data_IF_728896362535
#
_entry.id   IF_728896362535
#
_cell.length_a   1.000
_cell.length_b   1.000
_cell.length_c   1.000
_cell.angle_alpha   90.00
_cell.angle_beta   90.00
_cell.angle_gamma   90.00
#
_symmetry.space_group_name_H-M   'P 1'
#
loop_
_entity.id
_entity.type
_entity.pdbx_description
1 polymer ?
#
# COMPACT_ATOMS: atom_id res chain seq x y z
N UNK A 1 52.09 -37.80 15.16
CA UNK A 1 51.25 -36.95 15.14
C UNK A 1 50.55 -36.79 16.20
N UNK A 2 50.32 -35.33 16.72
CA UNK A 2 49.68 -35.05 18.19
C UNK A 2 48.17 -34.31 17.60
N UNK A 3 47.27 -35.02 18.00
CA UNK A 3 45.95 -34.80 17.62
C UNK A 3 45.47 -33.75 18.67
N UNK A 4 45.31 -32.60 18.13
CA UNK A 4 44.70 -31.32 18.91
C UNK A 4 43.33 -31.89 19.17
N UNK A 5 43.04 -32.24 20.58
CA UNK A 5 41.87 -32.00 21.26
C UNK A 5 41.51 -30.49 21.61
N UNK A 6 40.44 -30.13 20.59
CA UNK A 6 39.79 -28.60 21.05
C UNK A 6 38.98 -29.42 22.39
N UNK A 7 39.68 -28.69 22.94
CA UNK A 7 39.10 -28.17 24.42
C UNK A 7 37.44 -27.52 24.32
N UNK A 8 36.58 -28.20 24.65
CA UNK A 8 35.08 -27.26 24.41
C UNK A 8 35.55 -26.88 25.63
N UNK A 9 35.47 -25.08 26.02
CA UNK A 9 35.46 -24.28 27.52
C UNK A 9 34.15 -24.31 28.05
N UNK A 10 33.96 -25.58 29.02
CA UNK A 10 32.68 -25.23 29.85
C UNK A 10 32.04 -23.72 30.01
N UNK A 11 31.30 -23.28 30.02
CA UNK A 11 30.90 -22.29 30.14
C UNK A 11 30.69 -22.28 31.60
N UNK A 12 31.22 -21.54 32.10
CA UNK A 12 31.21 -21.63 33.69
C UNK A 12 29.69 -21.40 34.57
N UNK A 13 29.06 -21.98 35.60
CA UNK A 13 27.74 -21.53 35.71
C UNK A 13 27.68 -20.28 35.70
N UNK A 14 29.19 -19.33 36.52
CA UNK A 14 29.02 -17.73 36.95
C UNK A 14 28.55 -17.35 35.42
N UNK A 15 29.00 -17.34 34.58
CA UNK A 15 28.85 -17.01 32.67
C UNK A 15 27.14 -17.30 32.59
N UNK A 16 26.62 -18.35 32.76
CA UNK A 16 25.19 -18.58 32.74
C UNK A 16 23.98 -17.67 33.42
N UNK A 17 24.83 -17.76 34.67
CA UNK A 17 24.21 -16.79 35.47
C UNK A 17 24.45 -14.45 35.12
N UNK A 18 25.28 -14.57 34.35
CA UNK A 18 25.51 -13.13 34.08
C UNK A 18 24.82 -12.72 33.13
N UNK A 19 24.78 -13.74 31.45
CA UNK A 19 23.85 -13.95 30.42
C UNK A 19 22.79 -14.04 31.04
N UNK A 20 22.33 -14.71 31.80
CA UNK A 20 20.27 -14.64 32.29
C UNK A 20 19.97 -13.83 32.62
N UNK A 21 20.63 -13.12 33.76
CA UNK A 21 20.67 -11.82 34.35
C UNK A 21 20.32 -10.65 33.55
N UNK A 22 21.73 -10.00 32.50
CA UNK A 22 21.61 -9.35 31.62
C UNK A 22 20.14 -9.60 30.86
N UNK A 23 19.86 -10.96 30.36
CA UNK A 23 18.58 -11.27 29.32
C UNK A 23 17.40 -10.57 30.09
N UNK A 24 17.05 -10.90 31.72
CA UNK A 24 16.24 -10.83 31.90
C UNK A 24 16.11 -9.08 32.37
N UNK A 25 16.81 -8.00 32.58
CA UNK A 25 17.58 -6.98 32.58
C UNK A 25 16.82 -6.22 31.19
N UNK A 26 17.80 -6.48 30.23
CA UNK A 26 16.91 -6.32 28.63
C UNK A 26 15.08 -6.78 28.22
N UNK A 27 14.65 -7.79 28.94
CA UNK A 27 13.50 -8.03 28.78
C UNK A 27 12.55 -6.85 29.02
N UNK A 28 12.82 -6.89 30.79
CA UNK A 28 12.77 -5.37 31.84
C UNK A 28 12.57 -4.63 31.04
N UNK A 29 13.58 -3.82 30.39
CA UNK A 29 13.77 -2.63 29.91
C UNK A 29 12.45 -2.49 28.88
N UNK A 30 12.31 -3.79 27.66
CA UNK A 30 11.91 -3.51 26.80
C UNK A 30 10.39 -3.51 27.22
N UNK A 31 9.75 -4.78 28.14
CA UNK A 31 8.35 -4.87 28.39
C UNK A 31 8.26 -3.43 29.61
N UNK A 32 8.70 -2.48 30.36
CA UNK A 32 8.32 -1.12 30.35
C UNK A 32 8.14 -0.34 29.48
N UNK A 33 9.28 -0.34 28.32
CA UNK A 33 9.19 0.70 27.21
C UNK A 33 7.71 0.09 26.58
N UNK A 34 7.62 -1.00 26.06
CA UNK A 34 6.52 -1.57 25.34
C UNK A 34 4.71 -0.89 26.27
N UNK A 35 5.00 -1.24 27.57
CA UNK A 35 3.96 -1.15 28.72
C UNK A 35 3.98 0.21 28.77
N UNK A 36 4.93 1.41 28.76
CA UNK A 36 5.07 2.79 28.58
C UNK A 36 4.14 3.12 27.26
N UNK A 37 5.03 2.96 26.17
CA UNK A 37 3.57 3.11 25.07
C UNK A 37 2.29 2.74 24.80
N UNK A 38 2.20 1.78 25.37
CA UNK A 38 0.55 1.24 25.55
C UNK A 38 -0.56 2.12 26.15
N UNK A 39 0.55 2.73 27.19
CA UNK A 39 -0.56 3.48 28.54
C UNK A 39 -0.73 4.60 27.71
N UNK A 40 0.23 5.10 26.45
CA UNK A 40 -0.29 6.18 26.14
C UNK A 40 -1.45 6.15 24.67
N UNK A 41 -1.74 4.94 24.14
CA UNK A 41 -2.64 4.66 23.46
C UNK A 41 -1.76 4.47 22.04
N UNK A 42 -0.25 4.39 22.13
CA UNK A 42 0.53 3.87 20.97
C UNK A 42 0.17 2.52 20.98
N UNK A 43 -0.16 1.58 19.54
CA UNK A 43 -0.17 0.35 19.32
C UNK A 43 0.77 0.01 18.15
N UNK A 44 1.38 -1.49 18.47
CA UNK A 44 1.86 -1.82 17.60
C UNK A 44 1.24 -1.76 16.32
N UNK A 45 2.16 -1.22 15.07
CA UNK A 45 1.23 -1.34 13.49
C UNK A 45 2.87 -1.50 12.76
N UNK A 46 2.02 -2.04 11.44
CA UNK A 46 3.13 -2.73 10.50
C UNK A 46 3.43 -1.62 9.67
N UNK A 47 5.11 -1.73 9.27
CA UNK A 47 5.63 -0.48 8.49
C UNK A 47 5.78 -0.85 7.14
N UNK A 48 4.85 -0.34 5.98
CA UNK A 48 5.09 -0.25 4.95
C UNK A 48 6.46 0.26 4.25
N UNK A 49 7.03 -0.99 3.58
CA UNK A 49 8.28 -0.98 2.72
C UNK A 49 8.93 -1.26 1.68
N UNK A 50 9.51 -1.49 0.69
CA UNK A 50 9.89 -1.96 -0.74
C UNK A 50 9.89 -3.73 -0.16
N UNK A 51 10.34 -4.19 0.80
CA UNK A 51 10.51 -5.43 1.20
C UNK A 51 8.72 -5.83 1.79
N UNK A 52 8.27 -5.48 2.21
CA UNK A 52 6.50 -5.50 2.47
C UNK A 52 5.57 -5.65 0.79
N UNK A 53 6.18 -4.99 0.46
CA UNK A 53 5.65 -4.50 -0.98
C UNK A 53 6.47 -6.40 -2.05
N UNK A 54 7.62 -6.30 -1.83
CA UNK A 54 8.35 -7.27 -2.68
C UNK A 54 7.40 -9.09 -2.23
N UNK A 55 7.05 -8.92 -0.55
CA UNK A 55 6.69 -10.12 -0.32
C UNK A 55 5.58 -10.18 -0.71
N UNK A 56 4.46 -9.42 -1.10
CA UNK A 56 3.08 -9.38 -1.87
C UNK A 56 3.49 -9.23 -3.42
N UNK A 57 4.39 -8.58 -3.78
CA UNK A 57 4.68 -9.12 -5.64
C UNK A 57 4.85 -10.57 -5.71
N UNK A 58 5.32 -11.29 -4.48
CA UNK A 58 5.89 -12.44 -5.23
C UNK A 58 4.81 -13.10 -5.31
N UNK A 59 3.60 -12.74 -4.02
CA UNK A 59 2.47 -13.68 -4.46
C UNK A 59 1.48 -13.59 -5.57
N UNK A 60 1.71 -12.59 -6.63
CA UNK A 60 1.17 -12.48 -7.69
C UNK A 60 1.86 -13.75 -9.02
N UNK A 61 2.60 -14.16 -8.31
CA UNK A 61 3.46 -15.64 -8.75
C UNK A 61 2.62 -17.10 -8.36
N UNK A 62 1.75 -16.74 -7.14
CA UNK A 62 1.49 -17.90 -6.22
C UNK A 62 0.56 -18.93 -7.07
N UNK A 63 0.72 -20.44 -7.65
CA UNK A 63 -0.26 -20.87 -7.74
C UNK A 63 -1.28 -21.47 -7.08
N UNK A 64 -2.39 -21.76 -7.89
CA UNK A 64 -3.51 -21.99 -6.77
C UNK A 64 -4.77 -21.25 -6.91
N UNK A 65 -4.79 -20.51 -7.27
CA UNK A 65 -5.95 -19.16 -7.35
C UNK A 65 -5.63 -18.24 -7.99
N UNK A 66 -6.38 -17.42 -9.00
CA UNK A 66 -6.21 -16.57 -9.73
C UNK A 66 -5.61 -14.91 -9.15
N UNK A 67 -4.08 -14.79 -9.45
CA UNK A 67 -4.13 -13.51 -8.64
C UNK A 67 -4.89 -12.31 -9.04
N UNK A 68 -5.80 -11.52 -8.03
CA UNK A 68 -6.03 -9.97 -8.09
C UNK A 68 -5.57 -9.18 -7.73
N UNK A 69 -4.68 -8.55 -8.63
CA UNK A 69 -3.76 -7.09 -7.97
C UNK A 69 -4.97 -6.24 -7.73
N UNK A 70 -4.39 -5.24 -6.78
CA UNK A 70 -5.38 -4.15 -6.27
C UNK A 70 -3.61 -3.03 -6.81
N UNK A 71 -4.04 -2.31 -7.27
CA UNK A 71 -2.95 -0.93 -7.33
C UNK A 71 -3.88 -0.01 -7.76
N UNK A 72 -2.57 0.78 -7.47
CA UNK A 72 -3.11 2.54 -7.25
C UNK A 72 -2.24 2.98 -5.96
N UNK A 73 -3.06 4.31 -5.68
CA UNK A 73 -2.75 4.86 -4.18
C UNK A 73 -3.79 4.78 -3.34
N UNK A 74 -3.47 5.51 -2.08
CA UNK A 74 -4.09 5.43 -1.08
C UNK A 74 -5.49 4.90 -0.96
N UNK A 75 -5.87 5.33 -1.69
CA UNK A 75 -7.84 5.14 -2.08
C UNK A 75 -7.68 3.89 -2.24
N UNK A 76 -7.40 2.62 -2.74
CA UNK A 76 -7.52 1.23 -2.78
C UNK A 76 -6.87 0.64 -1.62
N UNK A 77 -5.47 1.01 -1.63
CA UNK A 77 -5.14 0.56 -0.31
C UNK A 77 -5.68 0.81 1.05
N UNK A 78 -6.20 1.67 1.55
CA UNK A 78 -7.46 1.77 2.52
C UNK A 78 -8.66 1.69 2.46
N UNK A 79 -9.45 1.78 1.16
CA UNK A 79 -10.58 1.79 1.38
C UNK A 79 -10.79 0.51 0.60
N UNK A 80 -10.09 -0.64 0.00
CA UNK A 80 -10.28 -2.11 0.03
C UNK A 80 -9.92 -3.07 1.51
N UNK A 81 -11.34 -3.89 1.43
CA UNK A 81 -11.18 -4.57 3.06
C UNK A 81 -10.30 -6.33 2.10
N UNK A 82 -9.24 -6.46 2.18
CA UNK A 82 -8.90 -7.40 1.69
C UNK A 82 -9.32 -9.09 2.06
N UNK A 83 -9.75 -8.72 3.22
CA UNK A 83 -10.51 -10.11 3.73
C UNK A 83 -11.81 -10.39 3.24
N UNK A 84 -12.50 -9.17 3.45
CA UNK A 84 -14.27 -9.66 2.72
C UNK A 84 -14.14 -9.98 1.51
N UNK A 85 -12.65 -9.28 0.52
CA UNK A 85 -12.84 -9.80 -0.74
C UNK A 85 -12.47 -11.04 -1.48
N UNK A 86 -11.39 -11.62 -0.14
CA UNK A 86 -11.26 -13.14 -0.32
C UNK A 86 -12.69 -14.21 -0.16
N UNK A 87 -13.72 -13.77 1.13
CA UNK A 87 -14.94 -14.86 1.01
C UNK A 87 -15.64 -14.63 -0.30
N UNK A 88 -15.73 -12.93 -0.57
CA UNK A 88 -16.55 -12.70 -1.80
C UNK A 88 -16.52 -12.72 -3.00
N UNK A 89 -14.54 -13.01 -3.36
CA UNK A 89 -14.32 -13.98 -4.40
C UNK A 89 -13.27 -15.14 -4.30
N UNK A 90 -13.99 -16.12 -3.77
CA UNK A 90 -13.01 -17.41 -3.64
C UNK A 90 -12.17 -18.27 -4.47
N UNK A 91 -12.53 -17.75 -5.96
CA UNK A 91 -11.64 -18.53 -6.67
C UNK A 91 -10.58 -17.18 -7.26
N UNK A 92 -10.27 -16.19 -6.22
CA UNK A 92 -9.12 -15.34 -6.53
C UNK A 92 -8.23 -15.29 -5.00
N UNK A 93 -7.27 -14.76 -5.68
CA UNK A 93 -6.00 -14.35 -4.35
C UNK A 93 -5.58 -12.78 -4.60
N UNK A 94 -6.69 -12.31 -3.79
CA UNK A 94 -6.38 -10.93 -3.67
C UNK A 94 -4.94 -10.15 -3.52
N UNK A 95 -4.12 -9.42 -3.73
CA UNK A 95 -2.45 -9.02 -3.32
C UNK A 95 -2.61 -7.48 -3.84
N UNK A 96 -2.35 -6.65 -2.60
CA UNK A 96 -2.54 -5.35 -2.10
C UNK A 96 -0.45 -4.75 -2.51
N UNK A 97 -0.84 -4.69 -3.98
CA UNK A 97 0.32 -3.50 -4.61
C UNK A 97 -0.01 -2.06 -4.55
N UNK A 98 -0.73 -1.37 -3.88
CA UNK A 98 -1.10 -0.29 -4.05
C UNK A 98 -0.01 0.33 -3.21
N UNK A 99 0.15 1.96 -3.20
CA UNK A 99 1.51 2.32 -2.30
C UNK A 99 0.61 4.12 -1.94
N UNK A 100 0.96 3.98 -0.69
CA UNK A 100 0.26 4.89 -0.39
C UNK A 100 0.88 6.89 -0.90
N UNK A 101 0.38 7.74 -1.07
CA UNK A 101 0.95 8.95 -1.71
C UNK A 101 1.61 8.45 -3.52
N UNK A 102 1.30 7.46 -3.89
CA UNK A 102 2.23 6.89 -5.10
C UNK A 102 1.43 6.05 -6.07
N UNK A 103 1.33 6.47 -7.46
CA UNK A 103 0.33 6.25 -8.50
C UNK A 103 1.14 4.95 -9.33
N UNK A 104 0.10 3.74 -9.72
CA UNK A 104 0.64 2.41 -9.79
C UNK A 104 1.68 2.17 -11.44
N UNK A 105 1.75 3.52 -11.72
CA UNK A 105 2.42 3.60 -13.12
C UNK A 105 3.49 2.27 -13.17
N UNK A 106 4.53 2.61 -12.46
CA UNK A 106 6.09 1.09 -12.65
C UNK A 106 5.55 -0.19 -12.17
N UNK A 107 4.06 -0.18 -11.41
CA UNK A 107 3.74 -1.12 -10.98
C UNK A 107 2.99 -2.25 -12.06
N UNK A 108 2.60 -1.77 -12.97
CA UNK A 108 1.59 -1.93 -13.82
C UNK A 108 2.42 -2.27 -15.18
N UNK A 109 3.34 -1.16 -15.28
CA UNK A 109 4.69 -1.44 -16.77
C UNK A 109 5.33 -2.98 -16.22
N UNK A 110 5.86 -3.50 -14.64
CA UNK A 110 6.67 -4.36 -14.29
C UNK A 110 5.81 -5.66 -14.88
N UNK A 111 4.37 -5.45 -14.55
CA UNK A 111 3.56 -6.80 -14.71
C UNK A 111 3.43 -6.77 -15.98
N UNK A 112 3.33 -6.14 -17.19
CA UNK A 112 3.71 -5.97 -18.61
C UNK A 112 4.53 -7.01 -18.71
N UNK A 113 5.91 -6.26 -18.25
CA UNK A 113 7.40 -7.01 -18.54
C UNK A 113 6.88 -8.42 -17.99
N UNK A 114 6.64 -8.70 -16.96
CA UNK A 114 6.40 -9.85 -16.48
C UNK A 114 5.56 -11.36 -17.10
N UNK A 115 6.58 -12.35 -18.15
CA UNK A 115 6.03 -13.13 -19.13
C UNK A 115 5.12 -13.79 -17.89
N UNK A 116 5.66 -14.59 -16.74
CA UNK A 116 4.83 -15.27 -16.09
C UNK A 116 3.48 -14.69 -15.25
N UNK A 117 3.16 -13.30 -15.07
CA UNK A 117 1.83 -12.66 -14.75
C UNK A 117 0.48 -12.99 -15.54
N UNK A 118 -0.21 -13.48 -15.30
CA UNK A 118 -1.82 -13.66 -16.15
C UNK A 118 -3.26 -14.04 -15.03
N UNK A 119 -2.77 -12.64 -14.37
CA UNK A 119 -3.84 -12.61 -13.32
C UNK A 119 -5.20 -11.47 -13.67
N UNK A 120 -5.89 -11.04 -12.81
CA UNK A 120 -6.42 -9.58 -12.85
C UNK A 120 -5.55 -8.43 -12.16
N UNK A 121 -5.87 -7.48 -12.94
CA UNK A 121 -4.82 -5.84 -12.44
C UNK A 121 -6.34 -5.03 -12.51
N UNK A 122 -6.78 -4.57 -10.88
CA UNK A 122 -7.56 -3.53 -10.30
C UNK A 122 -6.89 -2.39 -10.33
N UNK A 123 -6.43 -1.80 -11.37
CA UNK A 123 -5.66 -0.52 -11.20
C UNK A 123 -6.60 0.78 -11.33
N UNK A 124 -6.56 1.14 -9.62
CA UNK A 124 -6.97 2.47 -9.38
C UNK A 124 -6.07 3.92 -9.88
N UNK A 125 -6.58 4.38 -10.83
CA UNK A 125 -6.22 5.80 -11.33
C UNK A 125 -6.98 6.97 -11.48
N UNK A 126 -6.03 8.20 -11.87
CA UNK A 126 -6.94 9.33 -12.14
C UNK A 126 -6.25 9.55 -13.56
N UNK A 127 -6.82 10.90 -14.49
CA UNK A 127 -6.09 11.20 -15.49
C UNK A 127 -4.42 11.60 -15.66
N UNK A 128 -3.89 11.89 -14.18
CA UNK A 128 -2.55 12.06 -13.85
C UNK A 128 -1.66 10.80 -13.42
N UNK A 129 -2.59 9.66 -13.05
CA UNK A 129 -1.87 9.05 -12.46
C UNK A 129 -1.26 7.58 -13.20
N UNK A 130 -1.62 7.89 -14.65
CA UNK A 130 -0.71 7.55 -16.02
C UNK A 130 0.28 8.06 -16.55
N UNK A 131 0.56 9.38 -15.84
CA UNK A 131 1.52 10.09 -17.18
C UNK A 131 2.55 9.76 -16.46
N UNK A 132 3.45 9.65 -17.67
CA UNK A 132 4.88 8.94 -17.15
C UNK A 132 5.86 10.10 -16.20
N UNK A 133 5.52 11.01 -15.88
CA UNK A 133 6.49 11.35 -14.74
C UNK A 133 6.05 10.92 -13.12
N UNK A 134 4.90 9.86 -13.16
CA UNK A 134 4.72 9.77 -11.83
C UNK A 134 5.41 8.26 -11.56
N UNK A 135 6.14 7.75 -12.95
CA UNK A 135 6.58 6.37 -12.34
C UNK A 135 7.74 6.32 -11.35
N UNK A 136 8.79 6.97 -11.77
CA UNK A 136 10.11 7.49 -10.57
C UNK A 136 9.47 7.40 -9.25
N UNK A 137 8.28 8.06 -8.94
CA UNK A 137 7.92 7.20 -7.32
C UNK A 137 7.87 6.33 -6.66
N UNK A 138 7.46 5.18 -7.67
CA UNK A 138 7.17 4.02 -7.40
C UNK A 138 8.16 2.99 -7.79
N UNK A 139 8.98 3.55 -8.47
CA UNK A 139 10.27 2.38 -9.71
C UNK A 139 11.27 2.17 -8.34
N UNK A 140 11.53 2.67 -7.41
CA UNK A 140 12.78 2.08 -6.15
C UNK A 140 11.66 0.69 -5.84
N UNK A 141 10.79 0.67 -5.56
CA UNK A 141 9.99 -0.68 -5.08
C UNK A 141 10.31 -1.86 -6.19
N UNK A 142 10.18 -1.91 -7.55
CA UNK A 142 9.84 -2.37 -8.71
C UNK A 142 11.51 -3.17 -8.73
N UNK A 143 13.06 -1.68 -8.64
CA UNK A 143 14.02 -2.23 -8.64
C UNK A 143 14.49 -3.01 -7.69
N UNK A 144 13.90 -2.78 -6.11
CA UNK A 144 14.02 -3.55 -5.23
C UNK A 144 13.80 -4.88 -5.12
N UNK A 145 12.70 -5.65 -5.79
CA UNK A 145 11.94 -6.14 -5.96
C UNK A 145 12.94 -7.01 -6.94
N UNK A 146 13.58 -6.56 -8.22
CA UNK A 146 14.34 -7.27 -8.85
C UNK A 146 15.61 -7.41 -8.35
N UNK A 147 16.17 -6.56 -7.49
CA UNK A 147 17.74 -6.06 -7.69
C UNK A 147 18.42 -6.70 -6.13
N UNK A 148 17.49 -7.32 -5.24
CA UNK A 148 17.58 -6.85 -3.73
C UNK A 148 17.03 -8.07 -3.23
N UNK A 149 15.39 -8.40 -3.52
CA UNK A 149 14.81 -9.31 -3.28
C UNK A 149 15.59 -10.80 -3.30
N UNK A 150 15.15 -11.44 -2.26
CA UNK A 150 15.98 -12.60 -1.96
C UNK A 150 15.18 -13.88 -0.82
N UNK A 151 15.08 -15.12 -0.95
CA UNK A 151 15.26 -15.96 -0.15
C UNK A 151 14.64 -15.93 1.41
N UNK A 152 16.60 -14.47 2.00
CA UNK A 152 16.29 -14.63 2.92
C UNK A 152 15.60 -13.25 3.51
N UNK A 153 15.40 -12.24 2.86
CA UNK A 153 14.98 -11.10 2.70
C UNK A 153 13.51 -11.58 2.97
N UNK A 154 12.98 -12.43 2.15
CA UNK A 154 11.74 -13.12 2.79
C UNK A 154 11.16 -13.53 4.46
N UNK A 155 12.54 -14.21 4.84
CA UNK A 155 12.25 -14.95 6.12
C UNK A 155 12.73 -13.50 7.10
N UNK A 156 13.45 -12.62 6.83
CA UNK A 156 13.83 -11.78 7.27
C UNK A 156 12.33 -10.69 7.74
N UNK A 157 11.84 -10.20 6.85
CA UNK A 157 10.34 -9.70 6.51
C UNK A 157 9.68 -10.51 7.17
N UNK A 158 9.18 -11.73 7.13
CA UNK A 158 7.80 -12.56 8.03
C UNK A 158 8.52 -12.35 9.22
N UNK A 159 9.66 -12.71 9.73
CA UNK A 159 9.73 -12.44 11.10
C UNK A 159 9.52 -10.71 11.61
N UNK A 160 10.39 -10.15 11.12
CA UNK A 160 10.01 -8.20 11.50
C UNK A 160 8.23 -8.32 11.33
N UNK A 161 7.91 -8.52 10.30
CA UNK A 161 6.28 -8.43 10.45
C UNK A 161 5.73 -9.18 11.77
N UNK A 162 6.02 -10.62 12.28
CA UNK A 162 5.26 -10.34 13.38
C UNK A 162 6.24 -9.94 14.66
N UNK A 163 6.96 -9.70 14.90
CA UNK A 163 7.56 -8.45 15.71
C UNK A 163 6.75 -7.50 15.48
N UNK A 164 6.75 -6.60 14.34
CA UNK A 164 5.73 -5.12 14.55
C UNK A 164 4.29 -5.62 14.60
N UNK A 165 3.79 -6.42 14.41
CA UNK A 165 2.62 -6.66 15.14
C UNK A 165 2.19 -7.04 16.24
N UNK A 166 3.03 -7.44 17.39
CA UNK A 166 3.41 -7.93 18.78
C UNK A 166 3.91 -7.05 19.69
N UNK A 167 4.58 -5.89 18.80
CA UNK A 167 5.34 -5.06 19.83
C UNK A 167 5.64 -3.85 18.76
N UNK A 168 4.81 -2.28 19.92
CA UNK A 168 4.86 -1.21 19.47
C UNK A 168 6.61 -0.38 19.55
N UNK A 169 7.26 -1.03 20.25
CA UNK A 169 8.75 -0.50 20.34
C UNK A 169 9.61 -0.59 18.83
N UNK A 170 8.58 -2.02 17.88
CA UNK A 170 9.30 -2.25 16.74
C UNK A 170 8.63 -1.13 15.98
N UNK A 171 8.34 -0.37 16.01
CA UNK A 171 8.48 0.73 15.28
C UNK A 171 9.59 2.12 15.73
N UNK A 172 10.73 2.66 14.86
CA UNK A 172 11.54 3.41 14.42
C UNK A 172 11.51 4.38 15.53
N UNK A 173 10.27 4.79 15.72
CA UNK A 173 10.16 6.12 16.63
C UNK A 173 9.35 5.61 17.98
N UNK A 174 9.87 4.79 18.12
CA UNK A 174 9.51 3.56 19.39
C UNK A 174 10.61 3.26 19.85
N UNK A 175 11.43 2.82 19.28
CA UNK A 175 12.72 2.32 19.35
C UNK A 175 13.67 3.29 20.36
N UNK A 176 14.78 2.00 20.67
CA UNK A 176 15.29 2.40 22.26
C UNK A 176 16.38 3.87 21.91
N UNK A 177 16.67 3.94 20.93
CA UNK A 177 17.62 5.09 20.92
C UNK A 177 16.07 6.78 20.95
N UNK A 178 14.87 6.54 19.97
CA UNK A 178 14.15 7.69 20.65
C UNK A 178 13.75 7.83 21.68
N UNK A 179 13.73 6.39 22.51
CA UNK A 179 13.30 7.00 24.03
C UNK A 179 13.97 7.70 24.88
N UNK A 180 15.47 7.22 24.36
CA UNK A 180 16.83 7.66 25.03
C UNK A 180 16.71 9.30 25.21
N UNK A 181 16.70 9.89 23.67
CA UNK A 181 16.54 11.41 23.09
C UNK A 181 15.75 11.98 24.17
N UNK A 182 14.56 11.29 24.10
CA UNK A 182 12.98 11.91 24.83
C UNK A 182 13.43 12.05 26.51
N UNK A 183 14.31 11.24 26.52
CA UNK A 183 14.75 11.30 28.43
C UNK A 183 15.45 12.36 28.60
N UNK A 184 16.81 12.48 27.12
CA UNK A 184 17.65 13.36 27.17
C UNK A 184 17.13 15.17 26.74
N UNK A 185 16.04 15.20 26.91
CA UNK A 185 15.02 16.85 27.06
C UNK A 185 14.76 17.04 25.22
N UNK A 186 14.53 15.74 24.64
CA UNK A 186 13.15 16.18 23.58
C UNK A 186 12.28 15.32 23.48
N UNK A 187 11.27 16.26 24.06
CA UNK A 187 10.30 15.89 24.83
C UNK A 187 8.63 15.59 23.55
N UNK A 188 9.15 16.03 22.53
CA UNK A 188 8.13 15.41 21.05
C UNK A 188 7.75 14.34 21.15
N UNK A 189 6.47 13.88 21.50
CA UNK A 189 5.74 12.35 21.29
C UNK A 189 5.54 12.72 19.76
N UNK A 190 5.92 11.30 18.91
CA UNK A 190 5.36 11.28 17.63
C UNK A 190 3.95 11.35 17.40
N UNK A 191 3.49 12.20 16.82
CA UNK A 191 1.70 12.49 16.40
C UNK A 191 1.28 10.67 15.93
N UNK A 192 -0.02 10.95 17.51
CA UNK A 192 -0.53 9.27 16.22
C UNK A 192 -0.98 8.72 14.97
N UNK A 193 -0.87 8.00 14.16
CA UNK A 193 -1.02 7.83 13.02
C UNK A 193 -2.42 7.54 13.01
N UNK A 194 -3.43 8.35 12.09
CA UNK A 194 -4.57 7.62 11.76
C UNK A 194 -5.11 6.52 11.26
N UNK A 195 -3.38 6.41 10.60
CA UNK A 195 -3.46 5.40 9.33
C UNK A 195 -2.74 3.91 9.85
N UNK A 196 -3.49 2.44 9.79
CA UNK A 196 -2.65 1.38 10.37
C UNK A 196 -2.51 0.45 9.14
N UNK A 197 -1.36 -0.09 8.86
CA UNK A 197 -1.15 -1.00 8.04
C UNK A 197 -1.27 -2.32 8.84
N UNK A 198 -1.83 -3.42 7.51
CA UNK A 198 -2.21 -4.71 7.58
C UNK A 198 -0.93 -5.06 7.49
N UNK A 199 -0.54 -6.87 7.76
CA UNK A 199 0.33 -7.78 7.32
C UNK A 199 0.44 -7.62 5.80
N UNK A 200 -0.64 -7.58 4.70
CA UNK A 200 -1.18 -7.90 3.50
C UNK A 200 -1.23 -6.16 2.80
N UNK A 201 -0.33 -5.51 3.17
CA UNK A 201 -0.62 -4.07 2.81
C UNK A 201 -1.63 -3.21 2.80
N UNK A 202 -2.75 -3.86 3.30
CA UNK A 202 -4.18 -3.57 2.93
C UNK A 202 -3.39 -2.25 3.88
N UNK A 203 -4.60 -1.03 4.62
CA UNK A 203 -4.82 -0.68 6.11
C UNK A 203 -6.01 0.04 6.28
N UNK A 204 -6.10 0.65 7.14
CA UNK A 204 -7.48 1.40 7.42
C UNK A 204 -7.13 3.17 8.02
N UNK A 205 -8.10 3.66 8.01
CA UNK A 205 -8.05 5.22 8.76
C UNK A 205 -9.11 5.27 9.24
N UNK A 206 -8.87 5.77 10.41
CA UNK A 206 -9.37 6.26 11.25
C UNK A 206 -9.66 7.42 11.62
N UNK A 207 -10.80 8.58 11.26
CA UNK A 207 -11.13 9.59 11.41
C UNK A 207 -11.58 10.19 12.59
N UNK A 208 -11.94 9.22 13.66
CA UNK A 208 -11.96 9.75 14.78
C UNK A 208 -11.32 10.86 15.92
N UNK A 209 -10.42 11.17 15.70
CA UNK A 209 -9.07 11.78 16.43
C UNK A 209 -8.33 13.02 15.20
N UNK A 210 -9.23 13.44 14.23
CA UNK A 210 -8.74 13.97 13.19
C UNK A 210 -9.46 15.40 12.69
N UNK A 211 -8.43 16.07 12.24
CA UNK A 211 -8.62 17.23 11.75
C UNK A 211 -9.10 17.17 9.97
N UNK A 212 -10.09 16.62 9.68
CA UNK A 212 -10.66 16.16 9.03
C UNK A 212 -10.75 17.83 7.72
N UNK A 213 -11.26 19.35 8.34
CA UNK A 213 -11.31 20.18 7.82
C UNK A 213 -9.61 20.50 7.06
N UNK A 214 -8.93 20.41 7.77
CA UNK A 214 -7.20 20.60 7.38
C UNK A 214 -6.81 19.49 6.44
N UNK A 215 -7.18 17.97 6.83
CA UNK A 215 -6.61 17.27 5.58
C UNK A 215 -7.28 17.37 4.67
N UNK A 216 -8.60 17.84 4.16
CA UNK A 216 -9.57 18.30 2.99
C UNK A 216 -8.61 19.42 2.37
N UNK A 217 -7.77 20.61 3.11
CA UNK A 217 -7.19 21.51 2.90
C UNK A 217 -5.89 21.16 2.03
N UNK A 218 -5.30 20.23 2.75
CA UNK A 218 -3.93 19.52 2.23
C UNK A 218 -3.82 18.74 1.10
N UNK A 219 -5.37 18.11 0.69
CA UNK A 219 -5.43 17.25 -0.62
C UNK A 219 -5.90 18.42 -1.51
N UNK A 220 -6.57 19.41 -1.20
CA UNK A 220 -6.65 20.61 -2.00
C UNK A 220 -5.32 20.99 -2.33
N UNK A 221 -4.70 21.63 -1.91
CA UNK A 221 -3.20 22.37 -2.20
C UNK A 221 -2.34 21.62 -2.65
N UNK A 222 -2.11 20.42 -2.31
CA UNK A 222 -1.30 19.42 -2.71
C UNK A 222 -1.73 18.90 -4.49
N UNK A 223 -3.02 19.00 -4.58
CA UNK A 223 -3.39 18.78 -5.91
C UNK A 223 -2.89 20.20 -7.13
N UNK A 224 -3.47 21.17 -6.30
CA UNK A 224 -3.10 22.39 -6.75
C UNK A 224 -1.73 22.69 -7.35
N UNK A 225 -0.63 22.25 -6.54
CA UNK A 225 0.68 22.10 -6.63
C UNK A 225 1.56 21.16 -7.28
N UNK A 226 0.50 20.01 -7.56
CA UNK A 226 0.97 19.16 -8.41
C UNK A 226 0.59 19.71 -9.68
N UNK A 227 -0.53 20.57 -10.52
CA UNK A 227 -0.97 20.43 -11.28
C UNK A 227 0.31 21.79 -11.50
N UNK A 228 0.39 23.11 -10.77
CA UNK A 228 1.64 23.74 -10.86
C UNK A 228 2.52 23.26 -11.57
N UNK A 229 2.99 22.25 -11.09
CA UNK A 229 4.66 21.31 -11.24
C UNK A 229 4.24 20.52 -12.85
N UNK A 230 3.14 20.15 -12.85
CA UNK A 230 2.70 19.19 -13.97
C UNK A 230 1.54 19.41 -14.49
N UNK A 231 1.59 20.57 -15.50
CA UNK A 231 0.27 21.04 -15.96
C UNK A 231 -0.14 20.13 -17.01
N UNK A 232 -1.99 19.76 -16.90
CA UNK A 232 -2.59 18.95 -17.92
C UNK A 232 -2.38 18.76 -19.08
N UNK A 233 -1.88 17.85 -19.90
CA UNK A 233 -1.53 18.08 -21.06
C UNK A 233 -2.78 17.72 -22.41
N UNK A 234 -2.49 18.07 -23.03
CA UNK A 234 -3.63 18.38 -24.18
C UNK A 234 -3.80 17.13 -24.58
N UNK A 235 -5.27 16.81 -24.59
CA UNK A 235 -5.71 14.81 -24.74
C UNK A 235 -4.93 14.44 -26.01
N UNK A 236 -4.86 14.94 -26.86
CA UNK A 236 -4.04 14.01 -27.99
C UNK A 236 -2.66 13.90 -27.22
N UNK A 237 -1.71 14.38 -26.55
CA UNK A 237 -0.46 14.16 -26.57
C UNK A 237 -0.72 13.36 -25.12
N UNK A 238 -1.94 13.48 -24.28
CA UNK A 238 -2.03 12.53 -23.32
C UNK A 238 -1.79 10.74 -23.68
N UNK A 239 -3.22 10.79 -24.73
CA UNK A 239 -3.69 9.88 -25.72
C UNK A 239 -2.03 8.87 -25.91
N UNK A 240 -1.31 9.97 -26.84
CA UNK A 240 -0.09 8.91 -27.06
C UNK A 240 0.83 9.20 -26.04
N UNK A 241 0.82 9.58 -24.79
CA UNK A 241 1.54 9.45 -23.64
C UNK A 241 1.05 7.98 -22.88
N UNK A 242 0.27 7.49 -23.34
CA UNK A 242 -0.71 6.00 -23.16
C UNK A 242 0.35 4.96 -23.92
N UNK A 243 0.87 4.93 -24.63
CA UNK A 243 1.21 3.82 -25.15
C UNK A 243 2.06 2.58 -24.75
N UNK A 244 2.66 3.36 -23.74
CA UNK A 244 3.66 2.38 -22.89
C UNK A 244 2.42 1.15 -21.90
N UNK A 245 1.21 2.14 -21.23
CA UNK A 245 0.10 1.26 -20.43
C UNK A 245 -0.34 0.31 -21.41
N UNK A 246 -0.70 0.47 -22.92
CA UNK A 246 -1.36 0.07 -23.57
C UNK A 246 -0.76 -1.26 -23.97
N UNK A 247 0.76 -1.20 -24.59
CA UNK A 247 1.57 -2.35 -24.45
C UNK A 247 1.77 -3.04 -23.38
N UNK A 248 1.84 -2.59 -21.86
CA UNK A 248 1.35 -3.23 -20.98
C UNK A 248 0.19 -4.15 -20.99
N UNK A 249 -0.98 -3.86 -20.86
CA UNK A 249 -2.02 -3.87 -21.15
C UNK A 249 -2.35 -5.29 -21.88
N UNK A 250 -2.03 -5.05 -23.55
CA UNK A 250 -1.60 -6.26 -24.69
C UNK A 250 -0.86 -7.11 -24.01
N UNK A 251 0.14 -7.32 -23.38
CA UNK A 251 0.90 -8.18 -23.06
C UNK A 251 0.51 -8.98 -22.26
N UNK A 252 -0.19 -8.16 -21.25
CA UNK A 252 -1.02 -9.21 -20.00
C UNK A 252 -2.18 -10.11 -20.51
N UNK A 253 -2.68 -9.16 -21.17
CA UNK A 253 -4.02 -10.14 -22.26
C UNK A 253 -3.69 -10.99 -23.06
N UNK A 254 -2.32 -11.08 -23.78
CA UNK A 254 -1.73 -12.30 -24.46
C UNK A 254 -1.06 -13.39 -23.39
N UNK A 255 -1.42 -12.99 -22.56
CA UNK A 255 -1.12 -14.57 -21.09
C UNK A 255 -1.88 -14.70 -20.63
N UNK A 256 -3.45 -14.42 -20.86
CA UNK A 256 -5.03 -14.97 -20.15
C UNK A 256 -5.03 -14.03 -18.49
N UNK A 257 -4.30 -12.77 -18.96
CA UNK A 257 -4.47 -12.33 -17.67
C UNK A 257 -5.65 -10.64 -18.12
N UNK A 258 -6.42 -9.71 -17.06
CA UNK A 258 -6.82 -8.72 -17.74
C UNK A 258 -6.53 -7.37 -16.60
N UNK A 259 -6.68 -6.22 -17.31
CA UNK A 259 -6.80 -4.96 -17.11
C UNK A 259 -8.25 -4.13 -17.05
N UNK A 260 -8.37 -3.56 -15.81
CA UNK A 260 -9.26 -2.72 -15.62
C UNK A 260 -8.47 -1.55 -14.91
N UNK A 261 -9.00 0.04 -15.60
CA UNK A 261 -9.02 0.96 -14.49
C UNK A 261 -9.90 1.46 -13.86
N UNK A 262 -10.08 1.10 -12.44
CA UNK A 262 -10.64 1.94 -11.80
C UNK A 262 -10.66 3.70 -11.57
N UNK A 263 -11.46 4.61 -11.20
CA UNK A 263 -11.43 5.56 -10.65
C UNK A 263 -12.32 5.41 -9.53
N UNK A 264 -11.36 5.37 -8.18
CA UNK A 264 -12.53 5.65 -7.01
C UNK A 264 -13.21 7.48 -6.74
N UNK A 265 -14.25 7.48 -6.07
CA UNK A 265 -14.64 8.37 -6.17
C UNK A 265 -14.09 9.32 -4.98
N UNK A 266 -14.07 10.86 -5.33
CA UNK A 266 -13.77 11.69 -4.50
C UNK A 266 -15.15 12.92 -3.79
N UNK A 267 -14.77 13.74 -3.25
CA UNK A 267 -16.15 14.23 -3.04
C UNK A 267 -15.51 15.96 -2.85
N UNK A 268 -16.92 16.89 -2.45
CA UNK A 268 -16.46 17.95 -2.32
C UNK A 268 -15.71 19.32 -3.28
N UNK A 269 -14.68 19.55 -2.75
CA UNK A 269 -14.11 20.87 -3.48
C UNK A 269 -13.09 19.67 -4.20
N UNK A 270 -12.41 18.94 -3.94
CA UNK A 270 -11.32 17.96 -4.36
C UNK A 270 -12.08 17.58 -6.04
N UNK A 271 -13.26 17.07 -5.63
CA UNK A 271 -13.86 15.93 -6.82
C UNK A 271 -14.00 17.43 -8.07
N UNK A 272 -14.61 18.46 -7.49
CA UNK A 272 -14.75 19.78 -8.53
C UNK A 272 -13.20 20.30 -9.25
N UNK A 273 -12.10 19.98 -8.73
CA UNK A 273 -10.77 20.52 -9.02
C UNK A 273 -10.58 19.35 -9.93
N UNK A 274 -11.02 18.09 -9.82
CA UNK A 274 -10.13 16.86 -10.08
C UNK A 274 -10.85 16.93 -11.61
N UNK A 275 -12.33 17.13 -11.56
CA UNK A 275 -12.97 17.23 -13.31
C UNK A 275 -12.92 19.04 -13.89
N UNK A 276 -12.37 19.63 -12.77
CA UNK A 276 -12.62 21.18 -13.98
C UNK A 276 -11.16 21.03 -14.56
N UNK A 277 -10.13 20.51 -14.19
CA UNK A 277 -8.81 20.81 -14.73
C UNK A 277 -8.64 18.76 -15.65
N UNK A 278 -8.90 17.90 -15.42
CA UNK A 278 -9.30 16.49 -16.01
C UNK A 278 -10.35 16.35 -16.85
N UNK A 279 -11.16 17.19 -17.27
CA UNK A 279 -12.72 16.86 -17.79
C UNK A 279 -12.75 15.29 -18.25
N UNK A 280 -13.85 14.77 -17.94
CA UNK A 280 -13.72 13.26 -18.33
C UNK A 280 -13.76 13.07 -19.72
N UNK A 281 -14.28 13.53 -20.94
CA UNK A 281 -14.42 13.77 -21.86
C UNK A 281 -13.39 13.61 -22.58
N UNK A 282 -12.15 14.34 -22.01
CA UNK A 282 -10.89 15.00 -22.42
C UNK A 282 -10.19 13.56 -22.42
N UNK A 283 -10.07 12.99 -21.13
CA UNK A 283 -8.87 12.10 -20.67
C UNK A 283 -9.74 10.51 -20.17
N UNK A 284 -10.57 10.57 -19.26
CA UNK A 284 -10.94 9.36 -18.74
C UNK A 284 -11.68 8.10 -20.00
N UNK A 285 -12.92 9.01 -20.41
CA UNK A 285 -13.67 8.27 -21.52
C UNK A 285 -12.87 7.55 -22.96
N UNK A 286 -11.64 8.59 -23.04
CA UNK A 286 -10.87 7.93 -23.78
C UNK A 286 -9.60 6.59 -23.85
N UNK A 287 -9.89 6.80 -21.85
CA UNK A 287 -8.62 5.53 -21.74
C UNK A 287 -8.77 4.32 -22.47
N UNK A 288 -10.14 3.37 -22.31
CA UNK A 288 -10.46 2.49 -22.82
C UNK A 288 -9.94 2.33 -24.16
N UNK A 289 -10.29 2.98 -24.86
CA UNK A 289 -10.44 3.29 -26.43
C UNK A 289 -8.74 3.25 -26.78
N UNK A 290 -8.03 3.50 -25.90
CA UNK A 290 -6.23 4.47 -25.79
C UNK A 290 -5.63 2.84 -25.61
N UNK A 291 -6.06 1.93 -24.72
CA UNK A 291 -5.31 1.08 -23.86
C UNK A 291 -6.19 -0.12 -24.31
N UNK A 292 -6.89 -0.16 -24.47
CA UNK A 292 -7.91 -1.63 -24.55
C UNK A 292 -8.36 -2.51 -23.40
N UNK A 293 -7.92 -1.51 -22.47
CA UNK A 293 -8.57 -2.20 -21.04
C UNK A 293 -10.14 -1.58 -20.76
N UNK A 294 -10.87 -2.33 -19.72
CA UNK A 294 -12.10 -1.55 -19.44
C UNK A 294 -11.87 -0.88 -18.24
N UNK A 295 -12.50 -0.06 -18.38
CA UNK A 295 -12.77 1.31 -17.46
C UNK A 295 -14.21 1.09 -16.41
N UNK A 296 -13.67 1.54 -15.08
CA UNK A 296 -14.82 2.18 -14.33
C UNK A 296 -14.74 3.59 -14.08
N UNK A 297 -15.39 4.02 -14.01
CA UNK A 297 -15.58 5.52 -13.81
C UNK A 297 -16.03 5.75 -12.31
N UNK A 298 -15.81 6.63 -11.47
CA UNK A 298 -16.43 6.53 -9.81
C UNK A 298 -18.04 6.96 -10.20
N UNK A 299 -18.44 8.01 -11.24
CA UNK A 299 -19.81 8.30 -11.52
C UNK A 299 -20.78 7.68 -12.05
N UNK A 300 -20.10 6.44 -12.61
CA UNK A 300 -20.59 5.27 -13.12
C UNK A 300 -21.39 4.43 -12.32
N UNK A 301 -20.68 4.28 -10.98
CA UNK A 301 -21.59 3.53 -9.97
C UNK A 301 -22.03 4.27 -8.94
N UNK A 302 -23.54 4.47 -8.84
CA UNK A 302 -24.24 5.50 -8.33
C UNK A 302 -24.18 5.47 -6.14
N UNK A 303 -23.90 4.16 -6.23
CA UNK A 303 -23.82 3.58 -4.81
C UNK A 303 -22.32 4.21 -4.26
N UNK A 304 -21.42 4.27 -4.82
CA UNK A 304 -20.59 5.10 -4.52
C UNK A 304 -20.72 6.49 -3.94
N UNK A 305 -21.70 7.29 -4.09
CA UNK A 305 -22.27 8.38 -3.86
C UNK A 305 -22.83 8.54 -2.47
N UNK A 306 -23.36 7.31 -2.17
CA UNK A 306 -23.56 7.43 -0.34
C UNK A 306 -22.53 7.29 0.77
N UNK A 307 -21.15 7.09 -0.05
CA UNK A 307 -20.14 6.94 1.11
C UNK A 307 -19.82 8.37 1.48
N UNK A 308 -19.41 8.16 2.67
CA UNK A 308 -19.14 9.88 3.11
C UNK A 308 -17.27 9.57 3.24
N UNK A 309 -17.27 10.98 1.90
CA UNK A 309 -15.24 10.43 2.36
C UNK A 309 -14.97 11.71 3.09
N UNK A 310 -14.66 11.90 4.26
CA UNK A 310 -14.20 12.84 5.49
C UNK A 310 -13.32 13.58 5.38
N UNK A 311 -12.54 13.51 4.44
CA UNK A 311 -11.25 14.07 3.78
C UNK A 311 -11.48 14.99 2.01
N UNK A 312 -12.19 14.19 1.60
CA UNK A 312 -12.60 14.54 0.42
C UNK A 312 -12.38 13.12 -0.46
N UNK A 313 -11.35 12.13 -0.14
CA UNK A 313 -10.66 11.18 -0.72
C UNK A 313 -10.31 9.59 -0.67
N UNK A 314 -11.37 10.02 1.25
CA UNK A 314 -11.24 8.29 1.96
C UNK A 314 -11.94 8.25 2.58
N UNK A 315 -12.47 6.64 2.50
CA UNK A 315 -13.30 5.80 3.46
C UNK A 315 -13.16 5.74 4.71
N UNK A 316 -13.77 6.01 5.61
CA UNK A 316 -13.80 5.66 6.90
C UNK A 316 -13.50 3.99 7.38
N UNK A 317 -12.83 3.24 8.06
CA UNK A 317 -12.28 2.06 8.38
C UNK A 317 -13.83 1.38 8.72
N UNK A 318 -14.68 1.87 9.42
CA UNK A 318 -15.91 1.43 9.32
C UNK A 318 -16.77 1.23 8.46
N UNK A 319 -16.65 1.92 7.05
CA UNK A 319 -17.88 2.30 5.96
C UNK A 319 -16.94 0.98 5.19
N UNK A 320 -15.72 0.75 5.18
CA UNK A 320 -14.55 0.16 4.35
C UNK A 320 -15.56 -1.06 4.07
N UNK A 321 -16.14 -2.12 5.08
CA UNK A 321 -16.64 -3.28 4.33
C UNK A 321 -17.91 -3.57 3.23
N UNK A 322 -18.31 -2.01 3.51
CA UNK A 322 -19.84 -2.07 2.56
C UNK A 322 -18.95 -1.21 1.19
N UNK A 323 -18.29 -0.43 1.63
CA UNK A 323 -17.97 0.00 0.42
C UNK A 323 -16.98 -1.05 -0.90
N UNK A 324 -16.62 -2.29 0.18
CA UNK A 324 -15.80 -3.52 -0.76
C UNK A 324 -16.54 -4.01 -1.20
N UNK A 325 -18.07 -4.39 -0.80
CA UNK A 325 -19.15 -5.22 -1.46
C UNK A 325 -20.10 -4.20 -2.83
N UNK A 326 -19.81 -2.93 -2.76
CA UNK A 326 -20.14 -2.11 -3.40
C UNK A 326 -19.46 -2.19 -4.85
N UNK A 327 -17.83 -2.41 -4.47
CA UNK A 327 -16.54 -2.22 -5.46
C UNK A 327 -16.87 -3.22 -6.03
N UNK A 328 -17.06 -4.71 -5.16
CA UNK A 328 -17.29 -6.02 -6.33
C UNK A 328 -18.30 -6.31 -6.95
N UNK A 329 -19.45 -5.70 -6.50
CA UNK A 329 -20.70 -5.58 -7.09
C UNK A 329 -20.88 -5.00 -8.84
N UNK A 330 -19.74 -3.56 -8.46
CA UNK A 330 -19.36 -2.82 -9.84
C UNK A 330 -18.68 -3.50 -10.68
N UNK A 331 -17.41 -4.19 -10.11
CA UNK A 331 -16.80 -4.79 -11.39
C UNK A 331 -17.77 -6.36 -11.96
N UNK A 332 -18.47 -6.76 -10.84
CA UNK A 332 -19.14 -8.19 -11.34
C UNK A 332 -20.51 -8.09 -12.50
N UNK A 333 -21.37 -6.64 -12.15
CA UNK A 333 -22.04 -5.80 -13.20
C UNK A 333 -21.53 -5.83 -14.16
N UNK A 334 -20.11 -5.51 -14.65
CA UNK A 334 -19.43 -4.82 -15.76
C UNK A 334 -18.60 -6.60 -16.55
N UNK A 335 -19.28 -7.62 -16.23
CA UNK A 335 -18.80 -8.99 -16.32
C UNK A 335 -16.90 -8.68 -16.04
N UNK A 336 -16.36 -7.97 -15.15
CA UNK A 336 -15.09 -8.31 -15.13
C UNK A 336 -14.44 -9.53 -13.87
N UNK A 337 -15.19 -9.75 -12.79
CA UNK A 337 -15.13 -10.83 -12.04
C UNK A 337 -15.98 -11.99 -12.54
#
# INVERSE_FOLDING_TARGET
>A
MRSSTSSSEVVTPRWAIAWSLGLLVAAAIVGWMEHRWRERDYRPGILDSAQLWSLQRERAEASGKIPLLLLGASRIQFGIDTKLLKELLPRYQPVMLAQNGHYPLATLLDLGADEHFHGVVLCDVDARGLASYYRDAQQPYVDYFHTQWSPNWRVHRQLLTQWQRAMAIAAPEFGFVAEMKRLLGSPAWPPRSHVTFHTDRSGDIDFSDVDKPALTRSFVEGFNDDVRLHPPQGGETWVAGLKPVADAVAAIRSRGGSVVFVQTPTSGELHTLENTVYPREIYWDRLSSATGAATIASDDVPEWKSFRLLDGSHVDYHDKPEYTRVFVDALTARGVL
#
